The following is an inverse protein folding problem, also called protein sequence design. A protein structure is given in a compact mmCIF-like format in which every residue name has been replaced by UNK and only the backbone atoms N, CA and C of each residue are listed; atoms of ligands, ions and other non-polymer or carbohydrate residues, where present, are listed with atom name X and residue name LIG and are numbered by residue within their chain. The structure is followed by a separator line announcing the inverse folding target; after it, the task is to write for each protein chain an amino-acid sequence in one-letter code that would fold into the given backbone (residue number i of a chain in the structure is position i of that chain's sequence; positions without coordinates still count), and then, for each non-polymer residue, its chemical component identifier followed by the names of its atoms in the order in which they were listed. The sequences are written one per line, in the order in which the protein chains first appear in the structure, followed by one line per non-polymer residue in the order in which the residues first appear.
data_IF_871622303374
#
_entry.id   IF_871622303374
#
_cell.length_a   1.000
_cell.length_b   1.000
_cell.length_c   1.000
_cell.angle_alpha   90.00
_cell.angle_beta   90.00
_cell.angle_gamma   90.00
#
_symmetry.space_group_name_H-M   'P 1'
#
loop_
_entity.id
_entity.type
_entity.pdbx_description
1 polymer ?
#
# COMPACT_ATOMS: atom_id res chain seq x y z
N UNK A 1 6.74 12.70 -6.12
CA UNK A 1 5.90 12.12 -5.37
C UNK A 1 6.93 11.44 -3.94
N UNK A 2 6.96 10.79 -2.92
CA UNK A 2 6.99 9.90 -1.85
C UNK A 2 8.14 8.77 -2.36
N UNK A 3 8.97 8.24 -1.72
CA UNK A 3 9.42 7.09 -2.48
C UNK A 3 8.74 6.41 -1.44
N UNK A 4 8.68 4.89 -2.39
CA UNK A 4 8.07 4.06 -1.67
C UNK A 4 9.12 2.93 -0.39
N UNK A 5 10.30 3.12 -0.49
CA UNK A 5 10.80 3.08 0.97
C UNK A 5 10.36 3.50 2.13
N UNK A 6 10.08 4.95 2.08
CA UNK A 6 9.70 5.77 2.96
C UNK A 6 8.32 5.65 3.82
N UNK A 7 7.83 4.78 2.83
CA UNK A 7 6.26 4.40 2.64
C UNK A 7 6.68 2.83 4.09
N UNK A 8 7.38 2.60 3.83
CA UNK A 8 7.97 1.44 4.17
C UNK A 8 8.10 1.15 5.86
N UNK A 9 7.72 0.29 6.74
CA UNK A 9 7.68 0.33 8.46
C UNK A 9 8.61 -0.76 8.21
N UNK A 10 9.93 -0.55 8.82
CA UNK A 10 11.04 -2.20 9.22
C UNK A 10 10.55 -3.01 10.51
N UNK A 11 9.23 -2.94 11.40
CA UNK A 11 8.55 -3.30 12.13
C UNK A 11 7.50 -4.05 11.59
N UNK A 12 6.99 -3.57 10.67
CA UNK A 12 5.99 -5.09 9.76
C UNK A 12 6.08 -5.76 9.56
N UNK A 13 5.30 -6.99 10.72
CA UNK A 13 4.96 -8.71 10.44
C UNK A 13 4.01 -8.71 9.63
N UNK A 14 3.09 -7.80 8.49
CA UNK A 14 2.36 -7.83 7.64
C UNK A 14 1.96 -6.59 6.68
N UNK A 15 2.23 -6.80 5.63
CA UNK A 15 1.90 -5.51 4.44
C UNK A 15 0.37 -6.18 3.67
N UNK A 16 -0.32 -4.83 3.95
CA UNK A 16 -1.72 -5.35 3.07
C UNK A 16 -2.22 -4.18 1.92
N UNK A 17 -2.66 -4.81 0.66
CA UNK A 17 -2.75 -4.37 0.03
C UNK A 17 -4.53 -4.68 -0.81
N UNK A 18 -5.49 -3.85 -0.50
CA UNK A 18 -6.71 -3.71 -0.87
C UNK A 18 -7.31 -2.95 -1.97
N UNK A 19 -7.87 -3.13 -2.81
CA UNK A 19 -7.89 -2.15 -3.86
C UNK A 19 -9.55 -2.19 -3.87
N UNK A 20 -9.84 -0.60 -3.96
CA UNK A 20 -11.14 -0.43 -4.45
C UNK A 20 -11.72 0.16 -5.36
N UNK A 21 -12.58 -0.82 -6.41
CA UNK A 21 -13.13 0.02 -7.95
C UNK A 21 -14.87 0.73 -7.51
N UNK A 22 -14.50 1.82 -7.95
CA UNK A 22 -15.21 2.66 -7.99
C UNK A 22 -15.71 3.41 -9.32
N UNK A 23 -15.41 2.77 -9.85
CA UNK A 23 -15.55 2.98 -11.64
C UNK A 23 -15.45 5.11 -11.87
N UNK A 24 -15.39 5.52 -11.10
CA UNK A 24 -14.89 7.23 -11.97
C UNK A 24 -13.63 7.57 -11.07
N UNK A 25 -13.42 8.89 -11.52
CA UNK A 25 -12.37 9.51 -10.86
C UNK A 25 -12.57 10.35 -9.52
N UNK A 26 -14.28 11.10 -9.62
CA UNK A 26 -14.83 11.62 -8.69
C UNK A 26 -15.35 10.54 -7.66
N UNK A 27 -15.24 9.13 -8.03
CA UNK A 27 -16.44 8.54 -7.20
C UNK A 27 -14.82 7.84 -6.29
N UNK A 28 -13.38 7.72 -6.87
CA UNK A 28 -12.23 6.79 -6.58
C UNK A 28 -12.16 8.18 -5.21
N UNK A 29 -12.07 9.61 -5.55
CA UNK A 29 -11.36 10.83 -4.93
C UNK A 29 -12.69 10.93 -3.50
N UNK A 30 -13.91 11.14 -3.49
CA UNK A 30 -14.65 10.76 -2.52
C UNK A 30 -14.75 9.55 -1.42
N UNK A 31 -14.23 8.67 -2.30
CA UNK A 31 -13.65 7.29 -1.29
C UNK A 31 -12.72 7.11 -0.56
N UNK A 32 -11.35 7.80 -1.08
CA UNK A 32 -10.48 8.47 -0.78
C UNK A 32 -10.50 8.59 0.17
N UNK A 33 -11.54 10.20 0.24
CA UNK A 33 -11.32 11.50 1.08
C UNK A 33 -11.99 10.94 2.58
N UNK A 34 -13.62 10.50 2.15
CA UNK A 34 -14.06 9.87 3.28
C UNK A 34 -13.80 8.76 4.05
N UNK A 35 -12.50 8.04 3.68
CA UNK A 35 -12.00 6.68 4.31
C UNK A 35 -10.72 7.93 5.12
N UNK A 36 -10.21 8.39 4.34
CA UNK A 36 -8.85 9.63 5.47
C UNK A 36 -9.45 9.95 6.74
N UNK A 37 -10.71 10.89 5.95
CA UNK A 37 -10.97 11.55 7.37
C UNK A 37 -11.97 10.34 8.14
N UNK A 38 -12.54 9.30 7.92
CA UNK A 38 -12.81 8.03 9.14
C UNK A 38 -11.63 8.04 9.87
N UNK A 39 -10.32 7.51 9.38
CA UNK A 39 -8.97 7.17 9.95
C UNK A 39 -8.34 8.42 10.66
N UNK A 40 -8.53 9.64 10.34
CA UNK A 40 -8.05 11.24 11.28
C UNK A 40 -8.77 11.26 12.25
N UNK A 41 -10.18 10.95 12.30
CA UNK A 41 -11.39 10.60 13.03
C UNK A 41 -11.19 9.92 14.32
N UNK A 42 -10.96 8.58 13.96
CA UNK A 42 -10.53 7.43 14.91
C UNK A 42 -9.19 7.63 15.74
N UNK A 43 -9.29 7.21 16.62
CA UNK A 43 -7.80 6.44 17.17
C UNK A 43 -7.09 5.80 16.22
N UNK A 44 -5.34 5.82 16.36
CA UNK A 44 -4.86 4.67 15.58
C UNK A 44 -5.00 3.49 16.76
N UNK A 45 -5.10 2.47 15.75
CA UNK A 45 -5.70 1.26 15.95
C UNK A 45 -4.47 0.64 16.73
N UNK A 46 -3.66 -0.20 18.15
CA UNK A 46 -2.65 -0.67 18.09
C UNK A 46 -2.66 -1.67 17.28
N UNK A 47 -1.13 -1.53 17.22
CA UNK A 47 -0.46 -2.40 15.91
C UNK A 47 -0.58 -2.19 14.45
N UNK A 48 -1.04 -0.99 13.95
CA UNK A 48 -1.09 -0.67 12.88
C UNK A 48 -0.06 0.52 12.89
N UNK A 49 1.00 0.46 11.68
CA UNK A 49 2.45 0.91 11.80
C UNK A 49 2.36 1.90 10.29
N UNK A 50 1.41 1.63 9.99
CA UNK A 50 1.26 2.94 8.39
C UNK A 50 0.13 2.74 7.74
N UNK A 51 -0.54 3.71 7.31
CA UNK A 51 -1.77 3.35 5.93
C UNK A 51 -1.71 4.74 5.15
N UNK A 52 -1.88 4.02 3.78
CA UNK A 52 -1.41 4.64 2.72
C UNK A 52 -2.71 4.91 1.71
N UNK A 53 -3.03 5.64 1.09
CA UNK A 53 -4.14 5.89 0.35
C UNK A 53 -3.44 6.44 -0.79
N UNK A 54 -3.89 5.28 -2.32
CA UNK A 54 -3.25 5.56 -3.54
C UNK A 54 -4.34 5.89 -4.61
N UNK A 55 -4.51 6.94 -5.46
CA UNK A 55 -5.53 6.85 -6.75
C UNK A 55 -5.06 6.33 -7.96
N UNK A 56 -5.87 5.37 -8.80
CA UNK A 56 -5.71 4.96 -9.87
C UNK A 56 -5.23 5.70 -10.84
N UNK A 57 -4.49 5.74 -11.96
CA UNK A 57 -4.11 6.91 -12.88
C UNK A 57 -5.40 6.89 -13.88
N UNK A 58 -5.91 5.96 -14.25
CA UNK A 58 -7.02 5.39 -14.83
C UNK A 58 -8.70 6.27 -14.30
N UNK A 59 -8.26 6.51 -12.90
CA UNK A 59 -9.58 7.03 -12.23
C UNK A 59 -10.77 6.22 -12.05
N UNK A 60 -10.50 4.92 -12.55
CA UNK A 60 -11.68 4.04 -11.91
C UNK A 60 -11.39 3.02 -10.73
N UNK A 61 -10.63 3.32 -9.97
CA UNK A 61 -10.45 3.02 -8.53
C UNK A 61 -9.48 3.83 -7.76
N UNK A 62 -9.30 3.16 -6.42
CA UNK A 62 -8.27 3.14 -5.78
C UNK A 62 -7.47 2.15 -4.54
N UNK A 63 -6.24 2.24 -4.55
CA UNK A 63 -5.25 1.33 -3.78
C UNK A 63 -5.24 1.84 -2.16
N UNK A 64 -5.42 0.58 -1.19
CA UNK A 64 -4.93 0.96 0.36
C UNK A 64 -3.82 0.21 0.65
N UNK A 65 -2.74 1.01 1.36
CA UNK A 65 -1.54 0.32 1.42
C UNK A 65 -1.49 0.39 3.19
N UNK A 66 -1.72 -0.65 4.04
CA UNK A 66 -1.01 -0.54 5.10
C UNK A 66 -0.34 -1.54 5.59
N UNK A 67 0.32 -0.99 6.88
CA UNK A 67 1.23 -1.71 7.66
C UNK A 67 0.74 -2.14 8.80
N UNK A 68 0.87 -3.51 9.38
CA UNK A 68 0.52 -3.74 10.96
C UNK A 68 1.92 -4.89 11.36
N UNK A 69 1.94 -4.73 12.56
CA UNK A 69 2.50 -5.38 13.31
C UNK A 69 2.51 -7.10 13.25
N UNK A 70 1.34 -7.62 12.94
CA UNK A 70 1.05 -8.93 12.49
C UNK A 70 -0.14 -8.93 11.84
N UNK A 71 -0.43 -9.92 11.13
CA UNK A 71 -2.03 -10.66 10.57
C UNK A 71 -2.84 -10.64 11.76
N UNK A 72 -2.77 -11.24 12.97
CA UNK A 72 -3.46 -11.57 14.09
C UNK A 72 -4.03 -9.76 14.30
N UNK A 73 -3.18 -8.80 14.60
CA UNK A 73 -3.62 -7.65 15.06
C UNK A 73 -4.31 -6.75 14.22
N UNK A 74 -4.07 -7.10 12.61
CA UNK A 74 -4.92 -6.49 11.83
C UNK A 74 -6.51 -7.46 11.82
N UNK A 75 -6.24 -8.00 11.98
CA UNK A 75 -7.35 -9.43 11.81
C UNK A 75 -8.60 -9.43 13.33
N UNK A 76 -7.65 -8.99 14.31
CA UNK A 76 -8.78 -8.63 15.54
C UNK A 76 -8.95 -6.95 15.55
N UNK A 77 -8.38 -6.20 14.75
CA UNK A 77 -9.11 -4.84 14.58
C UNK A 77 -10.24 -5.09 13.68
N UNK A 78 -9.74 -5.97 12.42
CA UNK A 78 -11.06 -5.40 11.22
C UNK A 78 -12.51 -6.35 11.54
N UNK A 79 -12.18 -7.63 13.03
CA UNK A 79 -13.28 -8.37 13.18
C UNK A 79 -14.41 -7.13 14.33
N UNK A 80 -13.81 -5.83 14.60
CA UNK A 80 -14.19 -5.68 15.70
C UNK A 80 -14.70 -4.27 15.13
N UNK A 81 -13.76 -3.71 13.93
CA UNK A 81 -14.23 -2.01 13.60
C UNK A 81 -14.25 -2.00 11.96
N UNK A 82 -13.98 -3.00 11.35
CA UNK A 82 -13.83 -2.59 9.83
C UNK A 82 -15.53 -2.47 8.91
N UNK A 83 -16.88 -2.65 9.70
CA UNK A 83 -17.64 -2.74 9.28
C UNK A 83 -18.09 -0.79 9.20
N UNK A 84 -18.04 -1.15 10.77
CA UNK A 84 -18.42 0.79 10.88
C UNK A 84 -17.25 1.75 9.80
N UNK A 85 -16.40 1.32 10.00
CA UNK A 85 -14.99 1.94 9.54
C UNK A 85 -15.22 2.44 7.87
N UNK A 86 -16.04 1.33 7.27
CA UNK A 86 -16.27 1.46 5.61
C UNK A 86 -17.71 1.84 5.52
N UNK A 87 -18.78 1.60 6.51
CA UNK A 87 -19.91 1.98 6.39
C UNK A 87 -20.27 3.33 5.76
N UNK A 88 -19.29 4.25 5.92
CA UNK A 88 -20.05 5.92 5.45
C UNK A 88 -19.70 5.96 3.67
N UNK A 89 -18.41 5.16 3.67
CA UNK A 89 -18.14 5.06 2.26
C UNK A 89 -18.82 4.14 1.43
N UNK A 90 -19.16 3.46 1.35
CA UNK A 90 -20.65 2.40 1.11
C UNK A 90 -21.95 3.06 1.00
N UNK A 91 -21.99 4.38 2.06
CA UNK A 91 -23.53 4.99 1.48
C UNK A 91 -23.37 6.51 0.55
N UNK A 92 -22.13 6.52 0.70
CA UNK A 92 -21.59 7.71 0.13
C UNK A 92 -21.36 7.60 -1.63
N UNK A 93 -21.01 6.46 -1.41
CA UNK A 93 -20.54 5.93 -3.01
C UNK A 93 -21.11 4.16 -3.48
N UNK A 94 -21.87 4.09 -3.27
CA UNK A 94 -23.16 2.95 -3.36
C UNK A 94 -22.35 1.78 -4.76
N UNK A 95 -22.35 0.62 -4.81
CA UNK A 95 -21.82 -0.28 -5.85
C UNK A 95 -19.96 -0.12 -6.03
N UNK A 96 -19.56 0.00 -5.17
CA UNK A 96 -18.16 0.07 -4.80
C UNK A 96 -17.95 -1.70 -4.83
N UNK A 97 -16.95 -2.07 -5.80
CA UNK A 97 -16.21 -3.77 -5.62
C UNK A 97 -15.13 -3.72 -4.75
N UNK A 98 -15.16 -4.25 -4.28
CA UNK A 98 -13.90 -4.81 -3.23
C UNK A 98 -13.09 -5.94 -3.43
N UNK A 99 -12.29 -6.70 -4.62
CA UNK A 99 -12.50 -7.92 -5.14
C UNK A 99 -11.56 -8.40 -4.16
N UNK A 100 -10.92 -7.77 -3.08
CA UNK A 100 -10.23 -8.26 -1.53
C UNK A 100 -9.51 -7.37 -0.51
N UNK A 101 -8.45 -8.33 0.08
CA UNK A 101 -7.76 -7.78 0.85
C UNK A 101 -6.23 -8.87 0.60
N UNK A 102 -5.01 -8.50 0.09
CA UNK A 102 -4.16 -9.44 -0.27
C UNK A 102 -3.12 -9.19 0.70
N UNK A 103 -2.63 -10.34 1.95
CA UNK A 103 -1.93 -10.08 2.81
C UNK A 103 -0.34 -10.46 2.18
N UNK A 104 0.53 -9.59 3.00
CA UNK A 104 2.30 -9.63 1.93
C UNK A 104 3.20 -9.37 3.38
N UNK A 105 4.43 -9.80 2.70
CA UNK A 105 5.60 -9.38 3.78
C UNK A 105 6.45 -8.84 2.29
N UNK A 106 7.29 -7.55 2.26
CA UNK A 106 7.69 -7.18 1.86
C UNK A 106 9.51 -7.82 2.08
N UNK A 107 9.80 -8.49 1.11
CA UNK A 107 10.72 -9.54 1.18
C UNK A 107 12.43 -8.95 0.14
N UNK A 108 11.95 -8.26 -0.62
CA UNK A 108 12.88 -7.40 -1.83
C UNK A 108 12.53 -5.84 -1.76
N UNK A 109 13.85 -5.40 -1.81
CA UNK A 109 13.68 -3.92 -2.67
C UNK A 109 15.05 -4.05 -3.43
N UNK A 110 14.35 -3.45 -5.27
CA UNK A 110 15.68 -2.89 -5.62
C UNK A 110 15.38 -1.27 -6.27
N UNK A 111 16.43 -0.98 -6.06
CA UNK A 111 17.06 0.70 -6.19
C UNK A 111 17.86 0.98 -7.11
N UNK A 112 17.17 1.16 -8.37
CA UNK A 112 18.02 1.82 -9.35
C UNK A 112 18.62 3.19 -9.85
N UNK A 113 17.97 4.20 -9.33
CA UNK A 113 17.96 5.34 -9.17
C UNK A 113 16.92 5.90 -7.98
N UNK A 114 17.77 6.34 -6.78
CA UNK A 114 17.26 7.00 -5.79
C UNK A 114 17.23 8.76 -6.01
N UNK A 115 17.81 9.55 -6.64
CA UNK A 115 17.45 10.99 -6.76
C UNK A 115 16.53 11.10 -7.63
N UNK A 116 16.19 10.92 -9.12
CA UNK A 116 15.13 10.75 -10.00
C UNK A 116 13.46 10.84 -8.92
N UNK A 117 12.86 12.27 -9.36
CA UNK A 117 11.42 11.95 -9.11
C UNK A 117 11.03 11.09 -9.48
N UNK A 118 9.45 10.09 -8.60
CA UNK A 118 8.75 9.32 -8.52
C UNK A 118 7.88 10.06 -9.42
N UNK A 119 7.40 9.76 -10.51
CA UNK A 119 5.86 10.03 -11.39
C UNK A 119 4.60 8.96 -11.29
N UNK A 120 4.83 7.55 -11.29
CA UNK A 120 3.96 6.91 -10.99
C UNK A 120 4.42 5.22 -10.30
N UNK A 121 3.12 5.03 -9.46
CA UNK A 121 3.79 3.75 -8.90
C UNK A 121 3.08 2.69 -10.12
N UNK A 122 3.56 1.34 -10.13
CA UNK A 122 3.15 0.17 -10.85
C UNK A 122 2.63 -0.82 -9.69
N UNK A 123 1.54 -1.51 -9.86
CA UNK A 123 1.46 -2.40 -8.61
C UNK A 123 0.74 -3.53 -9.77
N UNK A 124 1.85 -4.60 -9.84
CA UNK A 124 1.33 -5.89 -10.27
C UNK A 124 1.49 -7.14 -9.45
N UNK A 125 0.10 -7.99 -10.07
CA UNK A 125 0.63 -9.63 -9.10
C UNK A 125 0.90 -10.56 -10.08
N UNK A 126 2.15 -10.72 -10.08
CA UNK A 126 2.78 -11.49 -10.81
C UNK A 126 2.84 -13.24 -9.38
N UNK A 127 2.91 -14.24 -10.61
CA UNK A 127 3.64 -15.86 -9.71
C UNK A 127 4.79 -15.75 -9.12
N UNK A 128 5.22 -15.88 -8.09
CA UNK A 128 6.19 -16.03 -6.97
C UNK A 128 7.18 -17.13 -7.45
N UNK A 129 7.55 -16.78 -8.49
CA UNK A 129 8.61 -17.92 -9.27
C UNK A 129 9.78 -16.84 -9.42
N UNK A 130 10.82 -17.02 -9.01
CA UNK A 130 12.47 -16.75 -9.05
C UNK A 130 12.58 -16.13 -10.24
N UNK A 131 12.57 -16.93 -11.65
CA UNK A 131 12.58 -16.00 -13.06
C UNK A 131 11.80 -14.96 -12.99
N UNK A 132 10.29 -15.06 -12.73
CA UNK A 132 9.33 -13.90 -12.73
C UNK A 132 9.45 -12.52 -12.05
N UNK A 133 10.04 -13.23 -10.69
CA UNK A 133 10.71 -11.99 -9.33
C UNK A 133 11.75 -11.27 -10.08
N UNK A 134 12.51 -12.40 -10.60
CA UNK A 134 14.26 -11.51 -11.15
C UNK A 134 13.89 -10.78 -12.60
N UNK A 135 12.86 -11.16 -13.51
CA UNK A 135 12.84 -10.21 -14.49
C UNK A 135 11.58 -8.99 -14.16
N UNK A 136 10.95 -8.95 -12.80
CA UNK A 136 10.14 -8.04 -12.62
C UNK A 136 11.03 -6.56 -11.80
N UNK A 137 11.81 -6.64 -11.08
CA UNK A 137 13.28 -6.29 -10.64
C UNK A 137 14.02 -6.14 -11.83
N UNK A 138 14.21 -6.69 -12.52
CA UNK A 138 15.21 -6.04 -13.64
C UNK A 138 15.18 -4.81 -14.21
N UNK A 139 16.33 -4.17 -14.43
CA UNK A 139 16.67 -2.34 -15.03
C UNK A 139 15.85 -2.05 -16.49
N UNK A 140 15.09 -1.63 -16.58
CA UNK A 140 14.58 -0.88 -17.46
C UNK A 140 14.59 0.54 -17.58
N UNK A 141 14.44 1.21 -18.95
CA UNK A 141 14.41 3.05 -19.32
C UNK A 141 13.45 3.44 -18.40
N UNK A 142 13.54 4.27 -17.47
CA UNK A 142 12.83 5.09 -16.79
C UNK A 142 12.12 4.11 -15.07
N UNK A 143 12.63 2.55 -15.54
CA UNK A 143 12.20 2.31 -13.71
C UNK A 143 13.14 2.47 -12.86
N UNK A 144 12.75 3.30 -11.68
CA UNK A 144 13.34 3.76 -10.67
C UNK A 144 13.98 2.89 -9.41
N UNK A 145 12.62 1.85 -8.78
CA UNK A 145 12.64 1.19 -7.92
C UNK A 145 11.47 0.06 -7.97
N UNK A 146 11.89 -1.23 -7.11
CA UNK A 146 11.18 -2.41 -7.78
C UNK A 146 10.88 -3.00 -6.17
N UNK A 147 9.59 -3.28 -5.56
CA UNK A 147 9.66 -3.66 -3.93
C UNK A 147 8.78 -4.99 -4.13
N UNK A 148 8.99 -6.43 -3.69
CA UNK A 148 8.42 -7.71 -3.98
C UNK A 148 7.85 -7.75 -2.27
N UNK A 149 6.48 -8.03 -2.53
CA UNK A 149 5.54 -7.83 -1.48
C UNK A 149 5.24 -9.46 -1.78
N UNK A 150 5.83 -10.57 -0.78
CA UNK A 150 4.88 -11.99 -1.50
C UNK A 150 3.90 -12.65 -0.39
N UNK A 151 2.77 -13.07 -0.82
CA UNK A 151 1.92 -13.75 -0.04
C UNK A 151 2.22 -14.99 0.66
N UNK A 152 1.86 -14.90 2.12
CA UNK A 152 2.24 -15.88 3.06
C UNK A 152 2.58 -17.40 2.35
N UNK A 153 1.79 -18.16 1.45
CA UNK A 153 1.50 -18.81 0.58
C UNK A 153 2.58 -19.30 -0.02
N UNK A 154 3.46 -18.00 -0.39
CA UNK A 154 4.32 -18.28 -1.38
C UNK A 154 4.27 -18.53 -3.04
N UNK A 155 2.78 -18.48 -3.31
CA UNK A 155 2.29 -18.50 -4.46
C UNK A 155 2.17 -17.36 -5.55
N UNK A 156 1.96 -16.27 -4.36
CA UNK A 156 2.11 -14.80 -5.32
C UNK A 156 2.89 -13.69 -4.74
N UNK A 157 3.39 -13.20 -5.51
CA UNK A 157 4.33 -11.92 -5.15
C UNK A 157 3.25 -9.88 -6.09
N UNK A 158 3.20 -8.98 -5.30
CA UNK A 158 3.06 -7.99 -5.69
C UNK A 158 4.01 -7.22 -5.44
N UNK A 159 4.25 -6.83 -6.49
CA UNK A 159 5.47 -5.76 -7.60
C UNK A 159 4.84 -4.11 -7.19
N UNK A 160 5.58 -3.55 -6.54
CA UNK A 160 5.43 -2.06 -6.10
C UNK A 160 6.55 -1.79 -7.21
N UNK A 161 6.38 -1.34 -8.25
CA UNK A 161 7.34 -0.43 -8.98
C UNK A 161 7.07 0.73 -8.74
N UNK A 162 8.62 1.47 -8.87
CA UNK A 162 8.32 3.02 -8.80
C UNK A 162 8.98 3.24 -10.66
N UNK A 163 8.29 4.06 -10.79
CA UNK A 163 8.71 4.72 -12.95
C UNK A 163 9.04 6.25 -12.96
N UNK A 164 9.29 6.43 -13.88
CA UNK A 164 9.77 8.25 -13.90
C UNK A 164 8.24 8.79 -14.67
N UNK A 165 7.21 8.22 -15.34
CA UNK A 165 6.32 8.37 -15.66
C UNK A 165 5.20 7.34 -15.85
N UNK A 166 4.32 7.19 -16.59
CA UNK A 166 3.19 6.41 -17.19
C UNK A 166 3.93 5.29 -18.98
N UNK A 167 4.41 6.40 -19.66
CA UNK A 167 5.02 5.89 -21.10
C UNK A 167 5.88 5.71 -20.91
N UNK A 168 7.14 5.49 -19.82
CA UNK A 168 8.43 5.22 -19.68
C UNK A 168 7.75 3.37 -19.43
N UNK A 169 6.84 3.00 -18.40
CA UNK A 169 6.36 1.70 -17.78
C UNK A 169 5.90 1.24 -19.04
N UNK A 170 5.01 2.00 -20.23
CA UNK A 170 4.18 1.28 -20.80
C UNK A 170 5.09 1.06 -22.26
N UNK A 171 5.79 1.42 -22.31
CA UNK A 171 7.41 1.36 -23.40
C UNK A 171 7.63 -0.04 -23.19
N UNK A 172 8.62 -0.14 -21.67
CA UNK A 172 8.98 -1.06 -21.19
C UNK A 172 7.88 -2.64 -21.32
N UNK A 173 6.69 -2.45 -20.86
CA UNK A 173 5.16 -3.40 -21.15
C UNK A 173 5.69 -3.90 -22.72
N UNK A 174 5.52 -3.11 -23.33
CA UNK A 174 5.44 -3.44 -24.66
C UNK A 174 6.51 -4.51 -25.37
N UNK A 175 7.56 -3.74 -24.78
CA UNK A 175 9.23 -4.97 -24.94
C UNK A 175 9.46 -6.28 -24.65
N UNK A 176 8.62 -6.46 -23.40
CA UNK A 176 8.50 -7.47 -22.43
C UNK A 176 6.95 -8.36 -22.87
N UNK A 177 6.18 -8.17 -23.89
CA UNK A 177 5.07 -8.73 -23.79
C UNK A 177 5.33 -10.16 -23.96
N UNK A 178 5.42 -10.89 -23.24
CA UNK A 178 4.96 -12.46 -23.19
C UNK A 178 3.36 -13.06 -23.10
N UNK A 179 2.98 -13.91 -23.69
CA UNK A 179 1.62 -14.10 -23.97
C UNK A 179 0.48 -14.83 -22.55
N UNK A 180 0.30 -13.99 -21.51
CA UNK A 180 -0.57 -14.44 -20.57
C UNK A 180 -0.17 -13.39 -19.95
N UNK A 181 0.02 -12.04 -19.66
CA UNK A 181 0.42 -10.72 -19.05
C UNK A 181 -0.55 -10.67 -17.31
N UNK A 182 0.40 -10.51 -16.62
CA UNK A 182 -0.13 -10.51 -15.34
C UNK A 182 -1.00 -8.99 -15.39
N UNK A 183 -2.14 -8.78 -14.76
CA UNK A 183 -2.87 -7.51 -14.11
C UNK A 183 -2.15 -6.46 -13.73
N UNK A 184 -1.40 -5.46 -14.39
CA UNK A 184 -0.72 -4.29 -13.41
C UNK A 184 -2.00 -2.76 -13.49
N UNK A 185 -2.01 -2.41 -12.70
CA UNK A 185 -2.19 -1.12 -12.71
C UNK A 185 -1.08 0.05 -11.74
N UNK A 186 -1.42 1.41 -12.33
CA UNK A 186 -1.04 2.81 -12.62
C UNK A 186 -1.21 3.52 -11.40
N UNK A 187 -0.57 4.15 -10.36
CA UNK A 187 -0.95 4.69 -9.08
C UNK A 187 -0.27 5.89 -8.42
N UNK A 188 -0.97 6.83 -8.45
CA UNK A 188 -0.28 8.30 -7.60
C UNK A 188 -0.89 8.19 -6.06
N UNK A 189 0.12 8.69 -5.29
CA UNK A 189 -0.03 8.62 -3.68
C UNK A 189 -0.55 10.05 -3.59
N UNK A 190 -2.13 9.66 -3.14
CA UNK A 190 -3.00 10.47 -2.55
C UNK A 190 -2.67 10.63 -1.30
N UNK A 191 -2.72 10.25 -0.23
CA UNK A 191 -2.56 10.64 1.41
C UNK A 191 -1.77 9.20 2.27
N UNK A 192 -0.78 10.02 2.91
CA UNK A 192 0.22 9.25 3.82
C UNK A 192 -0.19 9.08 5.08
N UNK A 193 -0.40 8.61 6.05
CA UNK A 193 -0.60 8.38 7.52
C UNK A 193 0.38 7.89 7.82
N UNK A 194 1.90 8.47 8.70
CA UNK A 194 2.48 7.92 9.46
C UNK A 194 2.12 7.63 10.44
N UNK A 195 2.00 6.48 11.36
CA UNK A 195 0.93 6.53 12.25
C UNK A 195 2.06 6.83 13.65
N UNK A 196 2.93 7.06 13.68
CA UNK A 196 4.40 6.69 14.60
C UNK A 196 4.24 7.29 15.98
N UNK A 197 4.63 7.09 16.89
CA UNK A 197 4.66 6.90 18.14
C UNK A 197 3.43 7.50 19.00
N UNK A 198 2.74 6.41 20.29
CA UNK A 198 2.83 6.12 21.70
C UNK A 198 3.93 5.64 22.35
N UNK A 199 5.71 5.25 22.08
CA UNK A 199 6.16 5.08 23.32
C UNK A 199 5.60 6.51 24.24
N UNK A 200 4.04 5.75 25.34
CA UNK A 200 4.07 6.51 26.29
C UNK A 200 5.57 5.89 27.43
N UNK A 201 6.53 6.67 27.19
CA UNK A 201 7.60 6.43 28.73
C UNK A 201 6.83 7.42 29.81
N UNK A 202 6.14 6.22 30.46
CA UNK A 202 5.37 6.83 31.77
C UNK A 202 6.43 7.04 32.78
N UNK A 203 7.51 7.62 33.48
CA UNK A 203 8.46 7.63 34.14
C UNK A 203 7.28 7.83 35.28
N UNK A 204 7.44 6.24 36.09
CA UNK A 204 7.02 6.01 37.62
C UNK A 204 7.35 7.42 38.30
N UNK A 205 5.80 8.17 39.41
CA UNK A 205 5.70 8.72 39.83
C UNK A 205 7.40 8.64 40.90
N UNK A 206 8.07 9.89 40.91
CA UNK A 206 9.00 9.82 42.41
C UNK A 206 8.38 10.31 43.32
N UNK A 207 8.39 9.20 44.11
CA UNK A 207 7.76 9.76 45.96
C UNK A 207 9.43 10.79 46.41
N UNK A 208 8.79 11.93 46.41
CA UNK A 208 9.50 12.99 47.02
C UNK A 208 9.99 12.30 49.01
N UNK A 209 10.87 12.33 49.47
CA UNK A 209 11.08 11.66 50.84
C UNK A 209 10.96 13.55 51.97
N UNK A 210 10.06 12.76 52.93
CA UNK A 210 10.15 13.53 54.32
C UNK A 210 10.89 13.60 55.06
N UNK A 211 11.40 15.00 55.33
CA UNK A 211 13.20 15.03 55.75
C UNK A 211 13.21 16.12 55.96
#
# INVERSE_FOLDING_TARGET
MTRFPDLVRPAAGTALLSEWLTGTAERSRLAAETMVGEWAAAGTPSGRLAQHVFLSTDGTGLLFYAQWTSDEDHLAWARAHRAGAVSRVDTLVPGIERPGLTRTRLTRSVVHDADRPVGVYVVSTVAADDDVLSAAVAPAPGLLAAHVHLTPDGEQAMVVAEWTDAAAHEAASYETAAPGGVGHRRYTLHHAFEDDRRESVDPKGVPGPTG
#
